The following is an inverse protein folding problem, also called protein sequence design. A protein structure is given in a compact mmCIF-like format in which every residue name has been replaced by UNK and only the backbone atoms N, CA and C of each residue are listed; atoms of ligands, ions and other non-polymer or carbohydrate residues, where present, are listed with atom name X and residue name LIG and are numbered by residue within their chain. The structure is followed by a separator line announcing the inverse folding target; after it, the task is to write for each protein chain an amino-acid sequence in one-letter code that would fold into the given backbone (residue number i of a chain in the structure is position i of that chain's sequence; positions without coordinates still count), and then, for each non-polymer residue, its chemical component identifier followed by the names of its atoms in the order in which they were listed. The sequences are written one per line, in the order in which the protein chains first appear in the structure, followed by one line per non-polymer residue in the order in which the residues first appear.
data_IF_353045782666
#
_entry.id   IF_353045782666
#
_cell.length_a   1.000
_cell.length_b   1.000
_cell.length_c   1.000
_cell.angle_alpha   90.00
_cell.angle_beta   90.00
_cell.angle_gamma   90.00
#
_symmetry.space_group_name_H-M   'P 1'
#
loop_
_entity.id
_entity.type
_entity.pdbx_description
1 polymer ?
#
# COMPACT_ATOMS: atom_id res chain seq x y z
N UNK A 1 17.41 11.58 -9.27
CA UNK A 1 16.20 11.34 -8.33
C UNK A 1 15.79 12.63 -7.76
N UNK A 2 14.67 12.76 -8.15
CA UNK A 2 13.92 14.19 -7.91
C UNK A 2 13.01 13.40 -6.46
N UNK A 3 13.17 14.17 -4.94
CA UNK A 3 12.42 14.11 -3.68
C UNK A 3 11.20 14.57 -3.88
N UNK A 4 10.12 13.85 -3.57
CA UNK A 4 8.87 14.47 -3.70
C UNK A 4 8.03 14.13 -3.05
N UNK A 5 6.40 14.65 -2.00
CA UNK A 5 6.06 14.98 -1.80
C UNK A 5 4.49 13.42 -1.66
N UNK A 6 4.53 12.25 -0.77
CA UNK A 6 3.79 11.40 -1.19
C UNK A 6 2.90 11.02 -2.16
N UNK A 7 1.90 11.95 -1.92
CA UNK A 7 0.19 12.14 -2.14
C UNK A 7 0.64 12.75 -3.43
N UNK A 8 1.40 13.44 -3.71
CA UNK A 8 1.28 14.21 -4.75
C UNK A 8 2.40 13.56 -6.24
N UNK A 9 2.91 12.05 -5.72
CA UNK A 9 3.76 11.38 -6.62
C UNK A 9 2.70 10.57 -7.45
N UNK A 10 1.56 9.65 -6.62
CA UNK A 10 1.07 8.96 -7.09
C UNK A 10 -0.36 9.93 -7.74
N UNK A 11 -0.88 11.00 -7.41
CA UNK A 11 -1.64 11.93 -8.00
C UNK A 11 -0.94 12.37 -9.07
N UNK A 12 0.21 13.14 -9.19
CA UNK A 12 0.90 13.43 -10.71
C UNK A 12 0.88 12.85 -11.68
N UNK A 13 1.11 11.53 -10.79
CA UNK A 13 1.75 10.05 -11.97
C UNK A 13 0.17 10.13 -12.85
N UNK A 14 -0.76 9.92 -11.97
CA UNK A 14 -2.09 9.90 -12.37
C UNK A 14 -3.02 10.64 -13.41
N UNK A 15 -2.38 12.31 -13.12
CA UNK A 15 -2.89 13.12 -13.85
C UNK A 15 -1.98 13.12 -15.01
N UNK A 16 -0.74 12.84 -14.90
CA UNK A 16 -0.11 12.72 -16.63
C UNK A 16 -0.31 11.79 -17.26
N UNK A 17 -1.54 10.92 -17.07
CA UNK A 17 -1.79 9.87 -18.29
C UNK A 17 -3.02 9.50 -18.28
N UNK A 18 -3.95 10.16 -17.06
CA UNK A 18 -5.38 9.73 -17.51
C UNK A 18 -5.82 10.74 -17.90
N UNK A 19 -7.45 10.65 -18.37
CA UNK A 19 -8.26 12.06 -19.53
C UNK A 19 -9.00 11.29 -19.33
N UNK A 20 -10.30 12.06 -19.82
CA UNK A 20 -11.83 12.31 -19.34
C UNK A 20 -12.05 11.21 -19.96
N UNK A 21 -12.50 9.81 -19.55
CA UNK A 21 -13.12 8.73 -19.97
C UNK A 21 -12.19 7.50 -20.06
N UNK A 22 -11.17 7.42 -19.60
CA UNK A 22 -10.54 6.48 -19.47
C UNK A 22 -10.78 5.89 -18.43
N UNK A 23 -10.32 4.75 -18.03
CA UNK A 23 -10.42 4.00 -17.37
C UNK A 23 -9.40 3.27 -16.64
N UNK A 24 -9.34 3.27 -14.88
CA UNK A 24 -8.30 2.83 -14.35
C UNK A 24 -8.21 1.79 -13.45
N UNK A 25 -7.47 0.40 -13.89
CA UNK A 25 -8.03 -1.09 -13.01
C UNK A 25 -7.46 -0.96 -11.32
N UNK A 26 -8.21 -0.68 -10.24
CA UNK A 26 -7.87 -0.26 -9.11
C UNK A 26 -7.69 -2.18 -8.34
N UNK A 27 -7.28 -2.13 -7.61
CA UNK A 27 -7.12 -3.22 -6.61
C UNK A 27 -7.48 -3.34 -5.26
N UNK A 28 -8.69 -3.64 -4.94
CA UNK A 28 -9.37 -3.37 -3.87
C UNK A 28 -9.37 -4.40 -2.72
N UNK A 29 -8.55 -4.02 -1.10
CA UNK A 29 -8.59 -2.96 -0.61
C UNK A 29 -7.89 -2.50 -1.17
N UNK A 30 -7.88 -0.69 -1.62
CA UNK A 30 -7.34 0.53 -2.31
C UNK A 30 -6.46 1.34 -1.55
N UNK A 31 -5.85 2.11 -1.73
CA UNK A 31 -5.26 3.48 -0.83
C UNK A 31 -6.05 3.91 -1.27
N UNK A 32 -6.67 4.63 0.03
CA UNK A 32 -7.89 6.32 -0.41
C UNK A 32 -7.85 7.32 -1.15
N UNK A 33 -6.57 7.53 -1.48
CA UNK A 33 -6.10 8.51 -2.65
C UNK A 33 -6.15 8.33 -4.19
N UNK A 34 -6.30 6.92 -4.55
CA UNK A 34 -6.24 6.66 -5.85
C UNK A 34 -7.70 7.20 -6.90
N UNK A 35 -8.49 6.36 -5.97
CA UNK A 35 -9.64 6.89 -6.72
C UNK A 35 -10.00 8.32 -6.66
N UNK A 36 -9.75 9.12 -5.72
CA UNK A 36 -10.35 10.73 -5.82
C UNK A 36 -9.45 11.18 -6.87
N UNK A 37 -8.01 10.84 -6.97
CA UNK A 37 -7.07 11.05 -8.49
C UNK A 37 -7.18 11.13 -9.79
N UNK A 38 -7.96 9.86 -9.69
CA UNK A 38 -8.52 9.02 -11.00
C UNK A 38 -9.73 10.08 -11.43
N UNK A 39 -10.79 10.28 -10.31
CA UNK A 39 -12.06 11.07 -10.45
C UNK A 39 -11.24 12.37 -11.17
N UNK A 40 -10.52 12.86 -10.14
CA UNK A 40 -9.93 14.32 -10.61
C UNK A 40 -9.65 14.75 -11.87
N UNK A 41 -9.15 13.76 -12.48
CA UNK A 41 -8.41 13.76 -13.98
C UNK A 41 -9.60 13.46 -15.22
N UNK A 42 -10.59 13.14 -14.25
CA UNK A 42 -12.05 12.86 -15.27
C UNK A 42 -12.26 11.34 -15.70
N UNK A 43 -11.17 10.25 -14.96
CA UNK A 43 -10.87 9.38 -15.72
C UNK A 43 -12.42 8.06 -14.07
N UNK A 44 -12.41 7.18 -14.41
CA UNK A 44 -12.97 6.02 -13.54
C UNK A 44 -12.27 5.01 -13.38
N UNK A 45 -12.49 4.48 -11.91
CA UNK A 45 -11.74 3.55 -10.96
C UNK A 45 -12.76 1.93 -11.59
N UNK A 46 -12.12 1.33 -11.83
CA UNK A 46 -12.66 -0.24 -12.14
C UNK A 46 -12.10 -1.15 -10.79
N UNK A 47 -12.91 -1.07 -10.01
CA UNK A 47 -12.40 -1.95 -9.17
C UNK A 47 -12.38 -3.48 -9.14
N UNK A 48 -10.81 -4.35 -8.96
CA UNK A 48 -10.78 -5.58 -9.15
C UNK A 48 -10.55 -6.03 -6.96
N UNK A 49 -11.35 -6.35 -6.22
CA UNK A 49 -11.46 -7.58 -5.26
C UNK A 49 -10.50 -8.28 -5.29
N UNK A 50 -9.73 -8.41 -4.20
CA UNK A 50 -8.59 -8.83 -4.03
C UNK A 50 -9.90 -10.61 -3.04
N UNK A 51 -8.63 -11.68 -3.34
CA UNK A 51 -9.52 -12.72 -2.91
C UNK A 51 -8.67 -12.66 -1.13
N UNK A 52 -10.18 -12.68 -0.62
CA UNK A 52 -10.20 -13.26 0.79
C UNK A 52 -9.71 -14.63 1.24
N UNK A 53 -9.10 -15.00 2.41
CA UNK A 53 -8.85 -14.40 3.41
C UNK A 53 -6.70 -13.57 3.04
N UNK A 54 -6.21 -14.16 2.04
CA UNK A 54 -4.84 -14.39 1.09
C UNK A 54 -4.64 -12.97 0.89
N UNK A 55 -5.80 -12.01 0.59
CA UNK A 55 -5.67 -11.41 -0.59
C UNK A 55 -5.05 -11.41 -2.12
N UNK A 56 -5.02 -12.47 -2.63
CA UNK A 56 -4.24 -12.58 -3.59
C UNK A 56 -5.03 -12.16 -4.53
N UNK A 57 -4.40 -12.07 -5.83
CA UNK A 57 -4.94 -11.63 -7.41
C UNK A 57 -5.78 -12.62 -8.15
N UNK A 58 -7.07 -12.22 -7.76
CA UNK A 58 -8.20 -12.74 -9.20
C UNK A 58 -7.73 -12.78 -10.60
N UNK A 59 -7.06 -13.23 -10.80
CA UNK A 59 -6.52 -13.06 -12.02
C UNK A 59 -7.58 -13.29 -13.40
N UNK A 60 -8.49 -13.61 -13.42
CA UNK A 60 -10.02 -14.41 -13.79
C UNK A 60 -10.83 -12.91 -14.11
N UNK A 61 -10.82 -12.49 -12.58
CA UNK A 61 -11.38 -10.73 -12.74
C UNK A 61 -10.40 -9.48 -13.06
N UNK A 62 -8.99 -9.94 -13.16
CA UNK A 62 -8.34 -8.62 -13.60
C UNK A 62 -8.61 -8.84 -14.64
N UNK A 63 -8.59 -10.00 -15.90
CA UNK A 63 -8.33 -10.08 -17.44
C UNK A 63 -10.13 -9.25 -17.75
N UNK A 64 -11.23 -9.72 -16.94
CA UNK A 64 -11.87 -9.11 -17.72
C UNK A 64 -12.33 -7.88 -17.07
N UNK A 65 -11.45 -7.32 -15.87
CA UNK A 65 -11.87 -5.76 -15.62
C UNK A 65 -10.95 -4.88 -16.74
N UNK A 66 -9.95 -5.13 -17.89
CA UNK A 66 -9.27 -5.09 -18.65
C UNK A 66 -9.57 -4.69 -19.71
N UNK A 67 -10.19 -3.59 -20.46
CA UNK A 67 -11.41 -3.19 -20.92
C UNK A 67 -10.89 -2.66 -22.04
N UNK A 68 -11.65 -2.24 -23.32
CA UNK A 68 -10.46 -0.55 -24.29
C UNK A 68 -10.52 0.21 -23.92
N UNK A 69 -10.98 0.92 -23.01
CA UNK A 69 -10.91 2.09 -22.19
C UNK A 69 -10.01 2.18 -21.31
N UNK A 70 -9.52 1.14 -21.01
CA UNK A 70 -8.39 1.01 -20.07
C UNK A 70 -7.00 1.49 -20.10
N UNK A 71 -7.11 2.53 -19.32
CA UNK A 71 -5.59 3.38 -19.93
C UNK A 71 -4.13 2.77 -18.57
N UNK A 72 -4.82 2.39 -17.32
CA UNK A 72 -4.06 2.68 -15.95
C UNK A 72 -4.37 1.43 -15.25
N UNK A 73 -3.44 0.52 -15.08
CA UNK A 73 -3.50 -0.68 -13.63
C UNK A 73 -2.62 0.09 -12.69
N UNK A 74 -2.86 0.35 -11.04
CA UNK A 74 -2.77 0.79 -9.98
C UNK A 74 -1.98 -0.71 -9.12
N UNK A 75 -1.18 -1.08 -8.95
CA UNK A 75 -0.94 -2.15 -7.95
C UNK A 75 -0.06 -1.42 -6.41
N UNK A 76 -0.12 -1.79 -5.18
CA UNK A 76 0.90 -2.25 -4.60
C UNK A 76 0.96 -2.89 -4.11
N UNK A 77 2.36 -2.80 -3.48
CA UNK A 77 3.03 -4.44 -3.43
C UNK A 77 4.87 -3.87 -2.13
N UNK A 78 4.23 -3.86 -1.32
CA UNK A 78 4.03 -4.54 -0.25
C UNK A 78 2.21 -3.97 0.27
N UNK A 79 1.50 -4.79 0.31
CA UNK A 79 -0.06 -4.28 -0.20
C UNK A 79 -0.67 -3.31 1.14
N UNK A 80 -0.84 -2.22 0.91
CA UNK A 80 -1.51 -1.48 2.39
C UNK A 80 -3.29 -1.84 2.10
N UNK A 81 -3.84 -2.76 2.75
CA UNK A 81 -3.65 -2.88 4.10
C UNK A 81 -3.54 -4.63 4.84
N UNK A 82 -3.08 -4.77 3.58
CA UNK A 82 -2.91 -6.58 4.25
C UNK A 82 -1.55 -7.17 3.95
N UNK A 83 -0.36 -5.97 3.92
CA UNK A 83 0.79 -6.67 3.71
C UNK A 83 1.12 -7.93 2.48
N UNK A 84 0.26 -8.20 2.07
CA UNK A 84 0.12 -9.09 1.05
C UNK A 84 1.44 -8.32 -0.04
N UNK A 85 2.29 -9.58 -0.93
CA UNK A 85 3.03 -9.20 -2.09
C UNK A 85 3.06 -9.53 -3.12
N UNK A 86 3.42 -9.14 -3.81
CA UNK A 86 2.77 -9.44 -5.40
C UNK A 86 4.91 -9.94 -6.10
N UNK A 87 4.66 -11.26 -6.16
CA UNK A 87 5.90 -11.93 -6.97
C UNK A 87 5.97 -11.85 -8.44
N UNK A 88 7.44 -12.75 -8.84
CA UNK A 88 7.34 -12.33 -10.09
C UNK A 88 6.21 -13.39 -10.65
N UNK A 89 6.16 -14.03 -10.79
CA UNK A 89 4.98 -14.81 -11.48
C UNK A 89 4.01 -13.85 -11.65
N UNK A 90 3.29 -13.29 -11.13
CA UNK A 90 2.44 -12.61 -10.96
C UNK A 90 2.37 -11.47 -11.26
N UNK A 91 3.56 -10.84 -11.75
CA UNK A 91 4.26 -9.56 -12.62
C UNK A 91 4.27 -10.12 -13.78
N UNK A 92 4.61 -11.55 -14.32
CA UNK A 92 4.57 -12.24 -15.19
C UNK A 92 3.22 -11.82 -15.93
N UNK A 93 2.20 -12.49 -15.34
CA UNK A 93 0.92 -12.24 -15.45
C UNK A 93 0.21 -11.33 -15.72
N UNK A 94 0.67 -9.71 -15.40
CA UNK A 94 -0.08 -9.00 -15.38
C UNK A 94 0.73 -8.25 -16.75
N UNK A 95 2.34 -8.26 -17.19
CA UNK A 95 2.40 -8.08 -18.50
C UNK A 95 2.34 -9.10 -19.43
N UNK A 96 1.54 -10.47 -19.45
CA UNK A 96 1.09 -10.94 -20.56
C UNK A 96 -0.08 -10.05 -20.77
N UNK A 97 -1.25 -9.98 -19.85
CA UNK A 97 -2.41 -9.30 -19.92
C UNK A 97 -2.43 -7.89 -20.36
N UNK A 98 -0.82 -7.15 -20.36
CA UNK A 98 -1.28 -5.95 -20.63
C UNK A 98 -0.36 -5.25 -22.15
N UNK A 99 0.52 -6.25 -22.35
CA UNK A 99 1.92 -6.66 -23.58
C UNK A 99 1.08 -5.82 -25.06
N UNK A 100 0.25 -6.26 -25.55
CA UNK A 100 -0.63 -5.72 -26.53
C UNK A 100 -1.59 -4.44 -26.42
N UNK A 101 -1.13 -3.88 -25.41
CA UNK A 101 -2.21 -2.44 -25.16
C UNK A 101 -1.47 -1.55 -24.55
N UNK A 102 -2.32 -0.03 -25.18
CA UNK A 102 -1.58 0.96 -24.47
C UNK A 102 -1.82 1.14 -23.29
N UNK A 103 -1.82 0.33 -22.28
CA UNK A 103 -1.59 0.71 -20.35
C UNK A 103 -0.72 0.36 -19.60
N UNK A 104 -0.47 2.01 -19.10
CA UNK A 104 0.68 2.10 -18.40
C UNK A 104 0.24 1.75 -16.68
N UNK A 105 1.44 1.19 -16.20
CA UNK A 105 0.87 1.11 -14.26
C UNK A 105 1.80 1.71 -13.59
N UNK A 106 1.59 1.82 -12.36
CA UNK A 106 1.56 2.37 -11.47
C UNK A 106 1.36 1.60 -10.69
N UNK A 107 2.98 1.20 -9.97
CA UNK A 107 3.39 0.28 -8.99
C UNK A 107 3.88 1.03 -7.85
N UNK A 108 2.87 1.40 -6.65
CA UNK A 108 3.11 1.91 -5.51
C UNK A 108 3.93 0.87 -4.65
N UNK A 109 5.44 1.06 -4.38
CA UNK A 109 6.07 0.14 -3.39
C UNK A 109 6.71 0.91 -2.42
N UNK A 110 5.97 1.95 -1.41
CA UNK A 110 6.16 2.81 -0.30
C UNK A 110 6.81 2.04 0.59
N UNK A 111 6.46 0.67 0.23
CA UNK A 111 6.66 -0.12 1.54
C UNK A 111 8.15 -1.43 1.10
N UNK A 112 8.31 -0.83 -0.18
CA UNK A 112 9.75 -2.13 -0.39
C UNK A 112 10.57 -2.29 0.53
N UNK A 113 11.11 -1.81 1.53
CA UNK A 113 11.61 -2.50 2.42
C UNK A 113 11.39 -3.24 3.69
N UNK A 114 9.64 -2.73 3.81
CA UNK A 114 9.12 -3.89 4.97
C UNK A 114 8.79 -4.93 4.27
N UNK A 115 9.75 -5.83 4.19
CA UNK A 115 9.10 -7.48 3.87
C UNK A 115 10.34 -8.34 4.56
N UNK A 116 9.13 -9.67 5.43
CA UNK A 116 10.04 -10.16 6.17
C UNK A 116 10.02 -11.77 5.98
N UNK A 117 10.34 -12.29 6.96
CA UNK A 117 10.81 -14.04 6.75
C UNK A 117 11.51 -14.59 5.31
N UNK A 118 12.74 -13.63 5.32
CA UNK A 118 14.14 -14.17 4.44
C UNK A 118 12.92 -13.65 2.91
N UNK A 119 12.24 -13.06 2.76
CA UNK A 119 11.36 -12.90 1.32
C UNK A 119 11.77 -11.76 0.53
N UNK A 120 12.41 -11.38 -0.57
CA UNK A 120 12.98 -10.40 -1.33
C UNK A 120 11.21 -9.89 -1.75
N UNK A 121 11.49 -8.30 -1.50
CA UNK A 121 10.69 -7.34 -2.29
C UNK A 121 10.74 -7.55 -4.21
N UNK A 122 9.92 -8.13 -4.78
CA UNK A 122 9.71 -8.01 -6.13
C UNK A 122 9.38 -6.52 -6.72
N UNK A 123 10.23 -5.68 -6.89
CA UNK A 123 9.99 -4.32 -7.84
C UNK A 123 9.84 -4.48 -8.99
N UNK A 124 8.64 -3.58 -10.00
CA UNK A 124 8.51 -3.50 -11.36
C UNK A 124 9.71 -2.76 -11.97
N UNK A 125 10.45 -2.53 -11.38
CA UNK A 125 12.02 -1.99 -11.76
C UNK A 125 12.34 -3.31 -12.88
N UNK A 126 12.66 -4.24 -12.03
CA UNK A 126 13.03 -5.50 -12.33
C UNK A 126 12.50 -6.60 -13.36
N UNK A 127 11.17 -6.05 -14.20
CA UNK A 127 10.68 -6.39 -15.00
C UNK A 127 10.87 -5.58 -16.27
N UNK A 128 11.40 -6.25 -17.61
CA UNK A 128 11.50 -6.30 -18.66
C UNK A 128 10.62 -5.37 -19.33
N UNK A 129 9.76 -6.12 -19.12
CA UNK A 129 8.32 -5.63 -19.95
C UNK A 129 7.18 -4.56 -19.30
N UNK A 130 7.56 -4.74 -17.91
CA UNK A 130 6.61 -3.29 -17.23
C UNK A 130 7.08 -2.62 -17.37
N UNK A 131 8.37 -1.96 -16.72
CA UNK A 131 9.37 -0.83 -16.53
C UNK A 131 9.08 -0.21 -17.63
N UNK A 132 8.84 -0.62 -19.00
CA UNK A 132 9.13 0.33 -20.01
C UNK A 132 7.66 1.30 -19.96
N UNK A 133 6.94 1.05 -19.40
CA UNK A 133 5.45 1.47 -19.41
C UNK A 133 4.84 2.05 -17.70
N UNK A 134 5.88 1.93 -16.73
CA UNK A 134 5.80 2.21 -15.03
C UNK A 134 6.15 3.62 -14.26
N UNK A 135 5.64 3.52 -13.84
CA UNK A 135 5.75 4.34 -12.91
C UNK A 135 5.93 3.94 -11.58
N UNK A 136 7.09 3.67 -10.80
CA UNK A 136 7.22 3.08 -9.64
C UNK A 136 7.10 3.90 -8.54
N UNK A 137 6.60 4.10 -7.60
CA UNK A 137 6.68 5.73 -6.32
C UNK A 137 6.90 4.71 -4.56
N UNK A 138 8.12 5.41 -4.46
CA UNK A 138 8.25 4.97 -2.92
C UNK A 138 8.20 6.13 -2.24
N UNK A 139 8.56 6.07 -0.57
CA UNK A 139 8.56 6.90 0.09
C UNK A 139 9.60 6.80 1.61
N UNK A 140 10.39 8.23 1.41
CA UNK A 140 11.10 8.13 2.62
C UNK A 140 10.09 8.15 3.51
N UNK A 141 9.31 9.15 3.80
CA UNK A 141 8.39 8.41 5.29
C UNK A 141 8.11 7.77 6.06
N UNK A 142 7.92 6.31 4.90
CA UNK A 142 7.74 4.74 5.41
C UNK A 142 9.20 4.67 5.92
N UNK A 143 10.28 4.68 5.39
CA UNK A 143 11.34 4.27 5.19
C UNK A 143 12.65 4.87 6.68
N UNK A 144 12.11 6.25 6.22
CA UNK A 144 12.55 6.58 7.87
C UNK A 144 12.08 7.42 8.74
N UNK A 145 11.12 6.50 8.82
CA UNK A 145 10.33 6.87 10.08
C UNK A 145 9.69 8.71 10.20
N UNK A 146 9.30 9.02 8.80
CA UNK A 146 9.11 11.06 8.92
C UNK A 146 8.11 10.82 7.94
N UNK A 147 7.16 10.29 8.57
CA UNK A 147 5.65 10.03 7.51
C UNK A 147 5.15 11.36 6.95
N UNK A 148 5.17 12.24 8.29
CA UNK A 148 4.88 13.79 8.15
C UNK A 148 5.50 14.99 7.48
N UNK A 149 7.09 14.52 6.75
CA UNK A 149 7.77 15.48 5.88
C UNK A 149 7.37 14.93 4.68
N UNK A 150 6.51 13.98 4.23
CA UNK A 150 5.62 14.08 2.88
C UNK A 150 6.65 13.65 1.67
N UNK A 151 8.02 13.31 2.03
CA UNK A 151 9.36 13.37 0.89
C UNK A 151 9.15 12.28 0.60
N UNK A 152 9.55 11.60 -1.04
CA UNK A 152 9.41 10.18 -1.40
C UNK A 152 10.01 10.62 -3.00
N UNK A 153 10.11 9.31 -3.94
CA UNK A 153 10.66 9.61 -5.50
C UNK A 153 9.86 8.83 -5.88
N UNK A 154 9.89 9.02 -7.48
CA UNK A 154 9.26 8.46 -8.35
C UNK A 154 10.30 7.67 -9.36
N UNK A 155 10.75 6.97 -9.65
CA UNK A 155 11.53 5.72 -11.09
C UNK A 155 10.24 5.43 -12.08
N UNK A 156 10.92 6.38 -13.14
CA UNK A 156 10.47 5.94 -14.32
C UNK A 156 10.92 5.98 -15.47
N UNK A 157 10.57 5.69 -17.00
CA UNK A 157 11.31 6.00 -17.92
C UNK A 157 11.72 7.36 -18.29
N UNK A 158 12.97 7.81 -19.06
CA UNK A 158 13.00 9.41 -19.38
C UNK A 158 11.73 9.81 -19.99
N UNK A 159 11.02 8.93 -20.95
CA UNK A 159 9.61 9.72 -21.43
C UNK A 159 8.56 10.02 -20.50
N UNK A 160 8.01 9.18 -19.66
CA UNK A 160 7.36 9.06 -18.41
C UNK A 160 7.72 10.00 -17.09
N UNK A 161 8.97 10.01 -17.23
CA UNK A 161 9.64 11.25 -16.20
C UNK A 161 9.56 12.67 -17.06
N UNK A 162 9.54 12.87 -18.16
CA UNK A 162 9.17 14.15 -18.62
C UNK A 162 7.72 14.65 -18.16
N UNK A 163 6.95 13.26 -18.74
CA UNK A 163 5.51 13.75 -18.42
C UNK A 163 4.83 14.03 -16.89
N UNK A 164 5.58 13.46 -16.14
CA UNK A 164 5.02 13.39 -14.94
C UNK A 164 5.75 15.27 -14.57
N UNK A 165 7.14 15.44 -14.81
CA UNK A 165 7.85 16.49 -14.48
C UNK A 165 6.81 17.85 -14.76
N UNK A 166 6.26 17.74 -16.18
CA UNK A 166 5.07 18.70 -16.50
C UNK A 166 4.03 19.19 -15.34
N UNK A 167 3.23 17.84 -15.10
CA UNK A 167 2.74 17.92 -14.49
C UNK A 167 3.01 18.66 -12.79
N UNK A 168 3.94 17.88 -12.19
CA UNK A 168 4.55 18.06 -10.83
C UNK A 168 4.90 19.42 -10.34
N UNK A 169 5.27 20.19 -11.44
CA UNK A 169 5.84 21.68 -11.55
C UNK A 169 4.67 22.93 -11.31
N UNK A 170 3.40 22.18 -11.34
CA UNK A 170 2.27 23.30 -11.59
C UNK A 170 1.82 22.41 -10.03
N UNK A 171 1.83 21.54 -9.70
CA UNK A 171 1.13 20.42 -8.28
C UNK A 171 1.84 21.07 -7.36
N UNK A 172 3.31 21.01 -7.34
CA UNK A 172 4.38 21.01 -5.99
C UNK A 172 5.30 22.05 -6.48
N UNK A 173 5.64 22.15 -7.56
CA UNK A 173 6.87 22.54 -8.18
C UNK A 173 8.19 22.22 -7.53
N UNK A 174 8.52 22.49 -6.14
CA UNK A 174 9.52 21.36 -5.83
C UNK A 174 9.58 21.17 -4.34
N UNK A 175 9.78 20.10 -3.53
CA UNK A 175 9.76 19.68 -2.25
C UNK A 175 10.34 20.50 -1.49
N UNK A 176 10.56 20.23 0.38
CA UNK A 176 10.58 20.94 1.14
C UNK A 176 12.17 20.54 1.04
N UNK A 177 13.17 21.85 0.42
CA UNK A 177 14.41 21.44 0.38
C UNK A 177 15.69 20.77 1.59
N UNK A 178 15.21 22.02 3.05
CA UNK A 178 15.71 21.44 4.37
C UNK A 178 15.46 20.27 4.82
N UNK A 179 14.17 19.42 4.22
CA UNK A 179 13.97 18.21 4.43
C UNK A 179 14.37 17.17 3.68
N UNK A 180 15.19 17.52 2.43
CA UNK A 180 16.14 16.67 1.34
C UNK A 180 17.22 16.84 1.63
N UNK A 181 17.93 17.85 2.08
CA UNK A 181 19.12 18.06 2.59
C UNK A 181 19.10 17.07 4.01
N UNK A 182 18.32 16.96 5.32
CA UNK A 182 18.47 16.30 6.36
C UNK A 182 18.15 14.87 5.78
N UNK A 183 17.49 14.18 4.92
CA UNK A 183 17.75 12.67 4.53
C UNK A 183 19.06 12.49 3.74
N UNK A 184 19.06 13.34 2.28
CA UNK A 184 20.99 13.20 2.30
C UNK A 184 21.98 12.92 3.42
N UNK A 185 21.54 13.86 3.94
CA UNK A 185 22.98 14.11 5.21
C UNK A 185 22.26 12.25 6.01
N UNK A 186 21.09 12.22 6.25
CA UNK A 186 20.83 10.71 7.25
C UNK A 186 21.23 9.52 6.69
N UNK A 187 21.12 9.54 4.97
CA UNK A 187 21.16 8.06 4.58
C UNK A 187 22.54 7.91 4.44
N UNK A 188 23.56 8.90 3.88
CA UNK A 188 24.82 9.03 4.02
C UNK A 188 25.28 8.60 5.16
N UNK A 189 25.22 9.14 6.62
CA UNK A 189 25.72 8.86 7.82
C UNK A 189 25.09 7.52 8.12
N UNK A 190 24.20 7.04 7.71
CA UNK A 190 23.47 5.70 8.61
C UNK A 190 23.04 4.74 6.99
N UNK A 191 23.91 4.31 6.46
CA UNK A 191 23.99 2.91 5.00
C UNK A 191 23.57 1.95 5.93
N UNK A 192 23.37 1.58 7.56
CA UNK A 192 22.93 0.27 7.98
C UNK A 192 21.21 0.27 8.07
N UNK A 193 20.85 1.82 7.87
CA UNK A 193 19.30 1.85 8.35
C UNK A 193 18.62 0.78 7.83
N UNK A 194 18.89 0.93 6.49
CA UNK A 194 17.89 -0.06 5.24
C UNK A 194 18.14 -1.49 5.45
N UNK A 195 19.25 -2.00 5.88
CA UNK A 195 19.25 -3.33 6.20
C UNK A 195 19.19 -3.90 7.33
N UNK A 196 18.89 -3.34 8.21
CA UNK A 196 18.31 -2.97 10.07
C UNK A 196 16.93 -3.07 9.70
N UNK A 197 16.03 -2.22 8.73
CA UNK A 197 14.53 -2.40 8.71
C UNK A 197 13.64 -3.17 8.52
N UNK A 198 14.30 -4.25 8.31
CA UNK A 198 13.21 -5.31 7.68
C UNK A 198 13.15 -6.49 9.06
N UNK A 199 14.39 -6.43 9.79
CA UNK A 199 14.49 -7.28 11.37
C UNK A 199 13.69 -6.39 12.34
N UNK A 200 14.10 -5.01 12.20
CA UNK A 200 13.07 -4.02 13.31
C UNK A 200 11.72 -4.25 13.14
N UNK A 201 10.74 -4.10 12.05
CA UNK A 201 9.65 -4.31 11.99
C UNK A 201 8.81 -5.67 12.05
N UNK A 202 10.04 -6.99 11.72
CA UNK A 202 9.75 -8.15 11.96
C UNK A 202 9.28 -8.16 13.05
N UNK A 203 10.52 -8.04 14.09
CA UNK A 203 10.42 -8.10 15.25
C UNK A 203 8.92 -7.61 16.22
N UNK A 204 8.18 -6.78 15.91
CA UNK A 204 7.59 -6.32 16.11
C UNK A 204 6.23 -6.65 15.66
N UNK A 205 6.43 -6.90 14.48
CA UNK A 205 5.45 -7.85 14.20
C UNK A 205 4.91 -9.31 14.79
N UNK A 206 6.18 -9.71 14.76
CA UNK A 206 6.02 -11.21 15.57
C UNK A 206 5.96 -11.25 16.75
N UNK A 207 6.02 -10.21 17.96
CA UNK A 207 5.86 -9.97 19.25
C UNK A 207 4.33 -9.32 19.12
N UNK A 208 3.51 -8.72 18.60
CA UNK A 208 2.37 -8.10 18.26
C UNK A 208 1.38 -9.72 18.26
N UNK A 209 2.10 -10.35 16.75
CA UNK A 209 1.26 -11.69 16.64
C UNK A 209 1.65 -13.03 17.46
N UNK A 210 2.49 -12.58 18.22
CA UNK A 210 2.51 -14.00 19.62
C UNK A 210 1.71 -13.56 20.56
N UNK A 211 1.47 -12.34 20.77
CA UNK A 211 1.10 -11.67 22.00
C UNK A 211 -0.71 -12.02 21.20
N UNK A 212 -1.21 -12.35 20.84
CA UNK A 212 -1.75 -12.47 20.51
C UNK A 212 -2.93 -13.78 20.03
N UNK A 213 -1.80 -14.84 20.32
CA UNK A 213 -2.38 -16.16 19.35
C UNK A 213 -3.22 -16.63 20.61
N UNK A 214 -3.14 -16.58 22.18
CA UNK A 214 -4.25 -16.80 22.49
C UNK A 214 -5.58 -15.67 22.98
N UNK A 215 -5.47 -15.03 21.75
CA UNK A 215 -7.20 -14.14 21.35
C UNK A 215 -7.55 -14.72 21.26
N UNK A 216 -9.82 -14.32 21.01
CA UNK A 216 -10.58 -14.78 19.73
C UNK A 216 -10.30 -14.21 18.27
N UNK A 217 -9.16 -13.64 18.24
CA UNK A 217 -8.79 -12.70 16.85
C UNK A 217 -7.97 -14.18 15.66
N UNK A 218 -8.57 -14.13 14.25
CA UNK A 218 -7.81 -15.00 13.79
C UNK A 218 -7.38 -14.25 12.86
N UNK A 219 -5.93 -14.48 12.70
CA UNK A 219 -4.87 -14.05 11.67
C UNK A 219 -4.18 -14.58 10.80
N UNK A 220 -3.52 -14.60 9.46
CA UNK A 220 -1.93 -14.74 9.38
C UNK A 220 -1.34 -13.69 8.90
N UNK A 221 0.13 -14.16 9.92
CA UNK A 221 1.01 -12.95 9.96
C UNK A 221 1.30 -12.08 8.41
N UNK A 222 1.27 -10.97 8.30
CA UNK A 222 1.39 -10.28 7.59
C UNK A 222 3.20 -10.37 6.57
N UNK A 223 3.26 -10.76 5.79
CA UNK A 223 4.63 -10.96 4.75
C UNK A 223 5.19 -9.17 4.59
N UNK A 224 4.26 -8.06 4.95
CA UNK A 224 5.14 -7.03 4.54
C UNK A 224 4.60 -6.12 5.26
N UNK A 225 4.99 -4.67 5.24
CA UNK A 225 4.29 -3.85 5.98
C UNK A 225 4.38 -3.26 6.88
N UNK A 226 3.48 -2.27 8.22
CA UNK A 226 3.98 -2.78 9.08
C UNK A 226 2.30 -2.75 9.69
N UNK A 227 1.50 -3.09 8.91
CA UNK A 227 0.12 -3.42 9.47
C UNK A 227 -0.21 -5.30 9.96
N UNK A 228 -1.44 -5.13 10.40
CA UNK A 228 -1.43 -7.07 10.54
C UNK A 228 -3.47 -6.38 10.81
N UNK A 229 -3.75 -7.27 9.45
CA UNK A 229 -5.24 -7.31 9.43
C UNK A 229 -5.46 -8.71 10.21
N UNK A 230 -6.92 -8.62 10.64
CA UNK A 230 -6.69 -9.44 11.99
C UNK A 230 -8.70 -9.75 11.59
N UNK A 231 -9.46 -11.19 11.47
CA UNK A 231 -10.78 -11.58 11.54
C UNK A 231 -11.23 -11.35 13.15
N UNK A 232 -12.36 -10.68 13.17
CA UNK A 232 -12.71 -10.68 14.83
C UNK A 232 -14.41 -10.86 14.67
N UNK A 233 -14.62 -12.12 13.92
CA UNK A 233 -16.02 -12.78 13.40
C UNK A 233 -16.29 -13.76 15.02
N UNK A 234 -15.36 -14.64 15.34
CA UNK A 234 -15.24 -14.92 16.99
C UNK A 234 -15.62 -13.97 18.18
N UNK A 235 -15.23 -12.64 17.90
CA UNK A 235 -15.47 -11.72 18.97
C UNK A 235 -16.75 -10.89 19.34
N UNK A 236 -16.91 -9.86 17.98
CA UNK A 236 -17.85 -9.58 17.96
C UNK A 236 -18.83 -10.02 16.17
N UNK A 237 -19.22 -10.66 15.85
CA UNK A 237 -20.00 -11.50 14.56
C UNK A 237 -21.10 -9.94 14.32
N UNK A 238 -21.79 -9.74 14.83
CA UNK A 238 -22.58 -9.03 15.24
C UNK A 238 -22.56 -7.94 14.78
N UNK A 239 -21.08 -6.87 14.74
CA UNK A 239 -20.71 -5.68 14.21
C UNK A 239 -20.19 -5.65 12.89
N UNK A 240 -20.26 -4.63 12.06
CA UNK A 240 -19.75 -4.45 11.14
C UNK A 240 -18.29 -4.13 11.73
N UNK A 241 -17.25 -3.88 10.44
CA UNK A 241 -16.02 -3.46 10.66
C UNK A 241 -15.88 -1.63 11.59
N UNK A 242 -16.99 -0.62 10.74
CA UNK A 242 -16.65 0.49 11.37
C UNK A 242 -16.73 0.49 12.82
N UNK A 243 -18.34 -0.33 13.13
CA UNK A 243 -19.00 -0.27 14.86
C UNK A 243 -17.92 -1.07 15.42
N UNK A 244 -17.17 -2.13 14.94
CA UNK A 244 -16.13 -2.66 15.56
C UNK A 244 -14.94 -2.08 16.05
N UNK A 245 -14.47 -1.35 15.10
CA UNK A 245 -13.63 -0.42 15.19
C UNK A 245 -13.63 1.10 16.02
N UNK A 246 -15.05 1.36 16.34
CA UNK A 246 -15.70 2.09 17.00
C UNK A 246 -15.41 1.81 18.75
N UNK A 247 -15.74 0.13 18.64
CA UNK A 247 -16.27 -0.32 20.21
C UNK A 247 -14.84 -0.58 20.59
N UNK A 248 -13.98 -1.32 20.13
CA UNK A 248 -12.37 -1.29 20.42
C UNK A 248 -11.56 -0.22 21.20
N UNK A 249 -12.23 1.54 20.23
CA UNK A 249 -11.33 2.49 20.62
C UNK A 249 -11.97 2.67 21.90
N UNK A 250 -13.81 2.96 21.87
CA UNK A 250 -14.33 3.55 23.06
C UNK A 250 -14.24 2.65 24.64
N UNK A 251 -14.45 1.45 23.93
CA UNK A 251 -14.59 0.22 25.59
C UNK A 251 -13.65 -0.21 25.88
N UNK A 252 -12.27 -0.41 24.94
CA UNK A 252 -11.54 -1.09 25.30
C UNK A 252 -10.28 0.02 24.63
N UNK A 253 -9.97 0.99 24.47
CA UNK A 253 -9.19 1.77 23.95
C UNK A 253 -7.84 1.41 23.30
N UNK A 254 -8.48 0.53 22.30
CA UNK A 254 -7.46 0.30 21.15
C UNK A 254 -8.15 0.28 19.86
N UNK A 255 -7.08 1.73 19.34
CA UNK A 255 -7.82 1.86 18.42
C UNK A 255 -7.40 0.81 17.02
N UNK A 256 -8.07 0.86 15.67
CA UNK A 256 -7.77 0.03 14.66
C UNK A 256 -8.51 0.94 13.75
N UNK A 257 -8.64 0.32 12.37
CA UNK A 257 -8.85 0.63 11.14
C UNK A 257 -9.49 -0.18 10.58
N UNK A 258 -11.11 0.09 10.16
CA UNK A 258 -12.18 -0.64 9.27
C UNK A 258 -11.12 -0.71 7.72
N UNK A 259 -11.59 -2.11 7.39
CA UNK A 259 -10.91 -2.69 6.56
C UNK A 259 -11.73 -2.66 5.63
N UNK A 260 -13.18 -2.09 5.47
CA UNK A 260 -14.62 -1.82 4.60
C UNK A 260 -14.11 -0.29 3.98
N UNK A 261 -13.59 0.60 4.39
CA UNK A 261 -12.89 2.03 4.16
C UNK A 261 -12.40 1.92 2.85
N UNK A 262 -11.51 0.57 2.94
CA UNK A 262 -10.55 0.94 1.86
C UNK A 262 -11.02 0.07 -0.03
N UNK A 263 -12.52 -0.15 0.26
CA UNK A 263 -13.07 -0.85 -0.96
C UNK A 263 -14.34 0.24 -1.03
N UNK A 264 -14.24 -0.15 -2.75
CA UNK A 264 -15.51 0.74 -3.10
C UNK A 264 -16.81 0.28 -2.52
N UNK A 265 -16.54 -1.65 -2.59
CA UNK A 265 -17.60 -1.99 -1.88
C UNK A 265 -17.28 -3.78 -1.28
N UNK A 266 -17.16 -3.40 -0.16
CA UNK A 266 -16.79 -4.61 0.78
C UNK A 266 -17.42 -5.60 1.06
N UNK A 267 -17.37 -6.74 0.85
CA UNK A 267 -18.19 -7.82 1.08
C UNK A 267 -18.84 -8.04 2.41
N UNK A 268 -19.68 -8.20 2.34
CA UNK A 268 -21.23 -8.14 3.69
C UNK A 268 -20.63 -9.05 4.58
N UNK A 269 -20.21 -10.08 4.61
CA UNK A 269 -19.47 -11.13 5.32
C UNK A 269 -18.33 -10.58 6.27
N UNK A 270 -17.54 -9.71 5.47
CA UNK A 270 -16.04 -8.93 5.98
C UNK A 270 -16.16 -8.77 7.37
N UNK A 271 -15.43 -9.54 8.22
CA UNK A 271 -14.98 -9.25 9.68
C UNK A 271 -13.32 -8.65 10.03
N UNK A 272 -12.85 -7.91 9.22
CA UNK A 272 -11.81 -7.36 9.16
C UNK A 272 -11.39 -6.62 9.87
N UNK A 273 -10.37 -6.24 10.59
CA UNK A 273 -10.17 -5.20 11.11
C UNK A 273 -8.63 -4.79 10.53
N UNK A 274 -7.67 -3.61 10.72
CA UNK A 274 -6.39 -3.35 10.48
C UNK A 274 -5.89 -2.83 11.86
N UNK A 275 -4.98 -3.71 12.09
CA UNK A 275 -4.01 -2.94 13.63
C UNK A 275 -2.67 -2.57 13.18
N UNK A 276 -2.20 -1.42 13.46
CA UNK A 276 -0.62 -1.12 13.19
C UNK A 276 0.53 -0.64 14.32
N UNK A 277 1.32 -2.08 13.84
CA UNK A 277 2.28 -2.65 14.59
C UNK A 277 3.75 -1.32 14.79
N UNK A 278 3.47 -0.08 14.20
CA UNK A 278 4.85 0.64 13.86
C UNK A 278 4.24 1.28 15.43
N UNK A 279 4.73 0.86 16.70
CA UNK A 279 4.73 1.10 18.29
C UNK A 279 6.00 0.79 18.54
N UNK A 280 5.87 1.12 20.26
CA UNK A 280 6.78 1.17 20.90
C UNK A 280 6.01 -0.46 21.70
N UNK A 281 7.26 -1.16 21.95
CA UNK A 281 6.80 -2.76 22.99
C UNK A 281 5.71 -2.68 23.52
N UNK A 282 6.26 -1.85 24.50
CA UNK A 282 5.04 -1.51 26.35
C UNK A 282 3.44 -1.31 25.06
N UNK A 283 2.92 -0.46 24.14
CA UNK A 283 2.09 0.02 23.98
C UNK A 283 1.43 -1.24 23.30
N UNK A 284 2.56 -2.20 22.44
CA UNK A 284 1.84 -3.29 21.71
C UNK A 284 1.55 -4.13 23.02
N UNK A 285 2.37 -4.58 24.14
CA UNK A 285 1.79 -5.39 25.01
C UNK A 285 0.76 -4.53 25.29
N UNK A 286 0.09 -3.46 25.88
CA UNK A 286 -0.75 -3.49 26.88
C UNK A 286 -2.07 -3.14 25.75
N UNK A 287 -1.96 -3.19 24.52
CA UNK A 287 -2.75 -3.34 23.23
C UNK A 287 -3.36 -4.82 23.64
N UNK A 288 -2.46 -5.86 23.16
CA UNK A 288 -2.57 -7.01 23.27
C UNK A 288 -3.00 -7.68 24.22
N UNK A 289 -2.98 -6.93 25.70
CA UNK A 289 -3.12 -7.98 26.86
C UNK A 289 -4.71 -7.24 26.89
N UNK A 290 -5.30 -5.91 26.72
CA UNK A 290 -6.99 -5.71 26.29
C UNK A 290 -7.28 -6.68 25.67
N UNK A 291 -6.70 -6.90 24.05
CA UNK A 291 -7.61 -7.68 22.58
C UNK A 291 -7.78 -9.45 23.56
N UNK A 292 -6.63 -9.79 24.11
CA UNK A 292 -7.20 -11.27 25.05
C UNK A 292 -7.82 -11.22 25.95
N UNK A 293 -8.22 -9.77 26.47
CA UNK A 293 -9.31 -9.97 27.54
C UNK A 293 -10.56 -9.55 26.89
N UNK A 294 -10.90 -9.92 26.13
CA UNK A 294 -12.04 -9.79 24.83
C UNK A 294 -13.28 -11.00 24.84
#
# INVERSE_FOLDING_TARGET
LEFRRVLFRSFSAIQALVHPGDEVVVLDPSYDSYEPSVQLAGGRCVHVPLALPDFSIDWQRMAEAIGPRTRLVIINTPHNPSGALINREELDRLAALIRDRDIYLISDEVYEHLVFDGVAHTSVLSHEELYPRSFVVSSFGKTYHVTGWKTGYVVAPPALSAELRKVHQYVNFCGVTPLQWALADYMAGHPEHLRQLPGFYQAKRDLFCDLLLDSRFRFTRAPGTYFQCVDYSAVRPDLDDVAMAEWLTREHGVAAIPVSVFYEKAPDAMRLVRFCYAKREETLRQAAEKLCAI
#
